data_IF_269288648105
#
_entry.id   IF_269288648105
#
_cell.length_a   1.000
_cell.length_b   1.000
_cell.length_c   1.000
_cell.angle_alpha   90.00
_cell.angle_beta   90.00
_cell.angle_gamma   90.00
#
_symmetry.space_group_name_H-M   'P 1'
#
loop_
_entity.id
_entity.type
_entity.pdbx_description
1 polymer ?
#
# COMPACT_ATOMS: atom_id res chain seq x y z
N UNK A 1 10.44 -8.24 2.74
CA UNK A 1 11.02 -7.77 1.77
C UNK A 1 11.44 -6.05 2.34
N UNK A 2 12.18 -5.24 1.43
CA UNK A 2 12.78 -4.27 1.54
C UNK A 2 12.20 -3.23 0.83
N UNK A 3 12.62 -1.70 1.67
CA UNK A 3 12.36 -0.80 0.26
C UNK A 3 12.86 0.55 1.18
N UNK A 4 13.50 1.11 0.08
CA UNK A 4 14.04 2.58 0.74
C UNK A 4 12.75 3.44 0.71
N UNK A 5 12.59 4.52 1.55
CA UNK A 5 11.45 5.61 1.37
C UNK A 5 12.37 6.53 2.01
N UNK A 6 12.47 7.77 1.18
CA UNK A 6 12.88 8.91 1.79
C UNK A 6 13.99 8.49 3.03
N UNK A 7 14.98 7.77 1.94
CA UNK A 7 16.31 7.66 2.35
C UNK A 7 16.44 6.88 3.84
N UNK A 8 15.32 6.24 4.31
CA UNK A 8 15.29 5.20 5.20
C UNK A 8 14.85 3.94 4.55
N UNK A 9 15.31 2.58 5.07
CA UNK A 9 14.88 1.41 4.72
C UNK A 9 13.57 0.92 5.52
N UNK A 10 12.41 0.58 4.88
CA UNK A 10 11.71 -0.49 5.70
C UNK A 10 11.20 -1.64 5.41
N UNK A 11 10.77 -2.31 6.41
CA UNK A 11 10.76 -3.81 5.76
C UNK A 11 8.84 -3.78 5.80
N UNK A 12 8.81 -4.26 4.63
CA UNK A 12 7.77 -4.48 3.83
C UNK A 12 6.91 -5.97 4.40
N UNK A 13 5.81 -5.75 4.69
CA UNK A 13 5.19 -7.15 5.30
C UNK A 13 4.18 -7.98 4.69
N UNK A 14 3.85 -8.45 3.94
CA UNK A 14 2.18 -8.46 3.02
C UNK A 14 1.88 -10.07 4.25
N UNK A 15 0.42 -9.19 4.52
CA UNK A 15 0.14 -10.33 5.47
C UNK A 15 -0.38 -11.68 4.58
N UNK A 16 -1.02 -12.46 5.24
CA UNK A 16 -1.44 -14.37 4.04
C UNK A 16 -2.92 -13.53 3.91
N UNK A 17 -3.51 -12.45 4.05
CA UNK A 17 -4.96 -12.55 3.74
C UNK A 17 -4.55 -11.83 2.22
N UNK A 18 -3.25 -10.62 2.20
CA UNK A 18 -2.86 -9.80 1.16
C UNK A 18 -2.34 -11.11 -0.07
N UNK A 19 -1.85 -11.75 0.77
CA UNK A 19 -0.87 -13.05 -0.20
C UNK A 19 -1.65 -13.99 -0.96
N UNK A 20 -2.60 -14.13 -0.44
CA UNK A 20 -3.92 -15.11 -1.21
C UNK A 20 -4.67 -14.16 -2.20
N UNK A 21 -4.90 -12.65 -1.63
CA UNK A 21 -5.67 -11.94 -3.31
C UNK A 21 -4.50 -11.05 -4.27
N UNK A 22 -3.57 -11.80 -4.05
CA UNK A 22 -2.63 -11.19 -5.06
C UNK A 22 -2.14 -12.23 -5.71
N UNK A 23 -2.26 -13.71 -5.78
CA UNK A 23 -1.86 -14.66 -5.81
C UNK A 23 -3.29 -15.05 -6.96
N UNK A 24 -4.54 -14.97 -5.96
CA UNK A 24 -5.73 -15.35 -6.95
C UNK A 24 -6.13 -14.30 -7.80
N UNK A 25 -5.31 -13.02 -8.26
CA UNK A 25 -5.75 -11.92 -8.99
C UNK A 25 -4.94 -12.20 -9.93
N UNK A 26 -3.93 -12.75 -9.36
CA UNK A 26 -2.43 -12.54 -10.53
C UNK A 26 -1.53 -11.12 -10.53
N UNK A 27 -1.47 -10.41 -9.63
CA UNK A 27 -1.32 -9.16 -9.58
C UNK A 27 0.41 -8.97 -9.09
N UNK A 28 1.36 -8.19 -9.72
CA UNK A 28 2.47 -8.11 -10.00
C UNK A 28 2.92 -7.85 -8.53
N UNK A 29 4.12 -8.84 -8.07
CA UNK A 29 3.91 -8.24 -6.73
C UNK A 29 5.23 -6.51 -6.82
N UNK A 30 5.64 -6.71 -7.77
CA UNK A 30 6.19 -5.39 -8.06
C UNK A 30 5.59 -3.86 -8.29
N UNK A 31 4.39 -3.85 -8.37
CA UNK A 31 3.51 -3.36 -8.90
C UNK A 31 3.15 -2.47 -7.23
N UNK A 32 3.20 -3.30 -5.80
CA UNK A 32 3.22 -3.02 -4.81
C UNK A 32 4.14 -2.32 -4.66
N UNK A 33 5.54 -2.52 -4.47
CA UNK A 33 6.63 -1.46 -4.40
C UNK A 33 6.74 -0.20 -5.59
N UNK A 34 6.20 -0.49 -6.85
CA UNK A 34 6.54 0.99 -7.51
C UNK A 34 5.13 1.93 -6.72
N UNK A 35 4.18 1.66 -6.28
CA UNK A 35 2.93 1.70 -5.98
C UNK A 35 3.38 2.81 -4.38
N UNK A 36 4.19 1.96 -3.18
CA UNK A 36 4.62 2.37 -2.14
C UNK A 36 5.97 4.16 -2.84
N UNK A 37 6.58 3.32 -3.70
CA UNK A 37 7.90 4.45 -3.88
C UNK A 37 6.99 5.77 -4.59
N UNK A 38 5.74 5.34 -5.38
CA UNK A 38 5.63 6.73 -5.97
C UNK A 38 4.61 7.61 -5.07
N UNK A 39 3.94 6.91 -4.01
CA UNK A 39 3.69 7.30 -2.27
C UNK A 39 4.34 8.01 -1.59
N UNK A 40 5.93 7.61 -1.70
CA UNK A 40 6.67 7.94 -0.81
C UNK A 40 6.55 9.64 -0.06
N UNK A 41 6.45 10.52 -0.44
CA UNK A 41 6.06 11.73 -0.13
C UNK A 41 5.02 11.90 1.00
N UNK A 42 3.84 11.19 0.70
CA UNK A 42 2.57 11.76 1.79
C UNK A 42 3.13 10.05 2.51
N UNK A 43 3.42 8.80 2.49
CA UNK A 43 4.10 7.80 3.20
C UNK A 43 4.93 8.71 4.21
N UNK A 44 5.56 9.14 4.19
CA UNK A 44 6.95 9.87 5.26
C UNK A 44 5.84 10.68 6.11
N UNK A 45 4.87 11.26 6.05
CA UNK A 45 4.04 12.25 6.83
C UNK A 45 3.14 11.26 7.95
N UNK A 46 2.90 9.89 7.24
CA UNK A 46 2.27 9.47 8.69
C UNK A 46 2.92 8.56 9.24
N UNK A 47 2.34 8.69 10.90
CA UNK A 47 2.28 8.48 12.00
C UNK A 47 2.75 7.01 11.93
N UNK A 48 3.11 6.45 13.25
CA UNK A 48 3.05 4.47 13.63
C UNK A 48 1.82 4.26 14.02
N UNK A 49 0.80 3.72 13.23
CA UNK A 49 -0.75 3.58 13.60
C UNK A 49 -1.29 3.37 12.56
N UNK A 50 -0.24 4.81 11.41
CA UNK A 50 -1.44 5.01 10.47
C UNK A 50 -2.05 4.19 9.38
N UNK A 51 -3.19 4.09 8.96
CA UNK A 51 -3.71 3.48 7.76
C UNK A 51 -3.30 4.21 6.48
N UNK A 52 -2.98 3.70 5.95
CA UNK A 52 -3.18 4.43 4.23
C UNK A 52 -3.95 3.21 2.89
N UNK A 53 -4.46 4.14 2.03
CA UNK A 53 -4.95 3.26 1.03
C UNK A 53 -3.96 3.93 -0.34
N UNK A 54 -3.70 3.25 -0.63
CA UNK A 54 -3.12 3.95 -2.40
C UNK A 54 -4.28 3.21 -3.45
N UNK A 55 -4.71 3.98 -4.43
CA UNK A 55 -5.33 3.74 -5.27
C UNK A 55 -4.42 3.64 -6.58
N UNK A 56 -4.11 2.82 -7.24
CA UNK A 56 -3.53 2.65 -8.55
C UNK A 56 -4.47 2.84 -9.59
N UNK A 57 -4.81 3.82 -10.09
CA UNK A 57 -5.89 3.86 -11.58
C UNK A 57 -5.22 3.03 -12.81
N UNK A 58 -4.06 3.12 -12.93
CA UNK A 58 -3.15 2.57 -14.21
C UNK A 58 -3.18 1.03 -14.32
N UNK A 59 -2.16 0.71 -12.69
CA UNK A 59 -2.29 -0.92 -12.43
C UNK A 59 -3.56 -0.97 -12.20
N UNK A 60 -4.71 -0.49 -11.99
CA UNK A 60 -6.23 -1.09 -11.51
C UNK A 60 -6.26 -2.07 -10.29
N UNK A 61 -5.25 -1.36 -9.24
CA UNK A 61 -5.10 -2.04 -7.95
C UNK A 61 -5.10 -1.05 -6.61
N UNK A 62 -6.03 -1.68 -5.60
CA UNK A 62 -5.65 -0.79 -4.35
C UNK A 62 -5.04 -1.44 -3.42
N UNK A 63 -4.05 -0.90 -2.82
CA UNK A 63 -3.21 -1.22 -1.32
C UNK A 63 -3.67 -0.82 -0.66
N UNK A 64 -4.26 -1.46 0.48
CA UNK A 64 -4.67 -0.89 2.02
C UNK A 64 -3.65 -1.43 2.97
N UNK A 65 -3.00 -0.61 3.66
CA UNK A 65 -1.28 -0.96 4.63
C UNK A 65 -1.89 -0.07 5.48
N UNK A 66 -0.43 -0.33 6.55
CA UNK A 66 -0.46 0.05 7.84
C UNK A 66 0.74 0.68 8.07
N UNK A 67 1.57 1.63 8.66
CA UNK A 67 2.55 2.27 8.96
C UNK A 67 3.30 2.28 9.82
N UNK A 68 4.41 1.80 10.31
CA UNK A 68 5.02 1.82 11.75
C UNK A 68 6.46 2.13 11.26
N UNK A 69 6.97 2.12 12.60
CA UNK A 69 8.42 3.04 12.29
C UNK A 69 9.30 2.76 11.12
N UNK A 70 9.53 2.03 10.60
CA UNK A 70 10.56 1.18 9.92
C UNK A 70 9.88 -0.36 9.27
N UNK A 71 8.47 0.35 9.28
CA UNK A 71 7.58 -1.17 9.15
C UNK A 71 6.51 -0.83 8.06
N UNK A 72 5.87 -1.71 6.98
CA UNK A 72 5.23 -1.27 5.75
C UNK A 72 4.10 -2.31 5.90
N UNK A 73 3.35 -2.52 6.60
CA UNK A 73 2.04 -4.01 6.59
C UNK A 73 1.44 -3.60 5.87
N UNK A 74 1.01 -4.80 5.43
CA UNK A 74 -0.40 -4.67 3.64
C UNK A 74 -0.63 -5.67 4.46
N UNK A 75 -1.99 -5.17 4.61
CA UNK A 75 -3.38 -5.53 5.01
C UNK A 75 -3.76 -6.25 3.99
N UNK A 76 -4.31 -5.61 2.83
CA UNK A 76 -4.88 -6.48 1.59
C UNK A 76 -4.29 -5.59 0.53
N UNK A 77 -4.54 -6.10 -0.53
CA UNK A 77 -4.64 -5.81 -1.76
C UNK A 77 -5.97 -6.19 -3.01
N UNK A 78 -6.34 -5.13 -3.56
CA UNK A 78 -7.46 -5.10 -4.53
C UNK A 78 -7.70 -4.71 -5.93
N UNK A 79 -8.08 -5.45 -6.56
CA UNK A 79 -8.24 -5.42 -7.95
C UNK A 79 -9.27 -4.29 -8.18
N UNK A 80 -9.39 -3.17 -7.58
CA UNK A 80 -10.76 -2.55 -7.94
C UNK A 80 -10.28 -1.02 -8.43
N UNK A 81 -8.74 -0.97 -8.28
CA UNK A 81 -8.74 0.69 -8.65
C UNK A 81 -9.40 1.64 -8.29
N UNK A 82 -10.32 2.02 -8.88
CA UNK A 82 -11.08 3.49 -8.47
C UNK A 82 -12.86 3.14 -7.38
N UNK A 83 -12.87 1.97 -7.87
CA UNK A 83 -14.04 1.65 -7.09
C UNK A 83 -13.86 1.15 -5.47
N UNK A 84 -12.75 1.62 -5.11
CA UNK A 84 -12.29 1.59 -3.70
C UNK A 84 -13.16 2.33 -2.84
N UNK A 85 -13.88 2.20 -1.96
CA UNK A 85 -14.25 2.89 -0.50
C UNK A 85 -13.29 2.71 0.76
N UNK A 86 -12.76 3.83 1.39
CA UNK A 86 -12.24 3.62 2.22
C UNK A 86 -13.40 3.76 3.27
N UNK A 87 -13.29 2.87 4.11
CA UNK A 87 -14.04 2.89 5.22
C UNK A 87 -14.38 3.30 6.54
N UNK A 88 -12.88 4.23 7.12
CA UNK A 88 -12.67 5.04 7.44
C UNK A 88 -12.51 6.52 7.62
N UNK A 89 -12.93 7.45 8.06
CA UNK A 89 -12.30 8.88 7.90
C UNK A 89 -11.29 9.06 8.25
N UNK A 90 -10.84 8.41 9.09
CA UNK A 90 -8.58 8.91 9.70
C UNK A 90 -8.14 8.03 8.19
N UNK A 91 -8.52 7.01 7.50
CA UNK A 91 -7.68 6.22 6.64
C UNK A 91 -7.16 7.17 5.53
N UNK A 92 -6.19 7.06 5.20
CA UNK A 92 -5.14 7.96 4.53
C UNK A 92 -5.58 7.68 2.91
N UNK A 93 -6.12 8.35 2.42
CA UNK A 93 -6.34 7.76 1.01
C UNK A 93 -5.32 8.59 -0.33
N UNK A 94 -4.74 8.00 -1.00
CA UNK A 94 -3.54 8.24 -1.74
C UNK A 94 -3.66 8.07 -3.14
N UNK A 95 -4.15 8.95 -4.16
CA UNK A 95 -4.40 8.69 -5.56
C UNK A 95 -2.91 8.62 -6.07
N UNK A 96 -2.40 7.64 -7.08
CA UNK A 96 -1.29 7.24 -8.28
C UNK A 96 -2.32 7.35 -9.45
N UNK A 97 -1.85 8.40 -10.39
CA UNK A 97 -2.53 8.47 -11.83
C UNK A 97 -1.90 8.15 -12.62
#
# INVERSE_FOLDING_TARGET
MYIELLGTEYAVIIKKHALKRINQRNILPDLILTNLKNAEEILGDLKNGDKFIIIDSFGKITIVGKMYYQMIEIITVVDKGEDFFAKYASDKVILIK
#
